data_IF_628372087782
#
_entry.id   IF_628372087782
#
_cell.length_a   1.000
_cell.length_b   1.000
_cell.length_c   1.000
_cell.angle_alpha   90.00
_cell.angle_beta   90.00
_cell.angle_gamma   90.00
#
_symmetry.space_group_name_H-M   'P 1'
#
loop_
_entity.id
_entity.type
_entity.pdbx_description
1 polymer ?
#
# COMPACT_ATOMS: atom_id res chain seq x y z
N UNK A 1 21.40 -11.97 25.13
CA UNK A 1 21.05 -12.65 23.45
C UNK A 1 19.47 -13.44 24.05
N UNK A 2 19.09 -12.99 25.15
CA UNK A 2 17.56 -14.13 25.59
C UNK A 2 16.63 -12.86 25.91
N UNK A 3 16.90 -11.92 26.29
CA UNK A 3 15.60 -11.20 26.25
C UNK A 3 14.77 -10.30 25.44
N UNK A 4 15.62 -9.92 24.53
CA UNK A 4 15.74 -9.73 23.10
C UNK A 4 14.93 -10.97 22.35
N UNK A 5 15.10 -12.23 22.46
CA UNK A 5 14.14 -13.30 21.77
C UNK A 5 13.19 -13.92 22.04
N UNK A 6 13.06 -13.72 23.64
CA UNK A 6 11.85 -13.66 24.00
C UNK A 6 9.87 -12.74 24.19
N UNK A 7 10.71 -11.39 24.19
CA UNK A 7 9.27 -10.56 23.90
C UNK A 7 9.67 -9.07 22.57
N UNK A 8 11.14 -9.18 22.06
CA UNK A 8 11.30 -8.10 21.39
C UNK A 8 11.80 -8.76 19.65
N UNK A 9 12.27 -9.45 19.33
CA UNK A 9 12.39 -9.53 18.08
C UNK A 9 11.39 -9.89 17.29
N UNK A 10 10.91 -10.91 17.85
CA UNK A 10 9.78 -11.56 17.04
C UNK A 10 8.65 -10.83 17.16
N UNK A 11 8.37 -9.92 18.43
CA UNK A 11 7.08 -9.36 18.40
C UNK A 11 7.41 -8.09 18.06
N UNK A 12 8.11 -7.21 17.88
CA UNK A 12 8.36 -6.35 16.48
C UNK A 12 8.09 -6.28 15.24
N UNK A 13 8.82 -7.68 14.98
CA UNK A 13 8.97 -7.74 13.68
C UNK A 13 8.08 -8.21 12.73
N UNK A 14 6.84 -9.60 13.52
CA UNK A 14 6.00 -9.60 13.34
C UNK A 14 4.76 -9.00 13.10
N UNK A 15 4.86 -7.67 14.07
CA UNK A 15 3.90 -6.73 13.75
C UNK A 15 4.14 -5.93 12.70
N UNK A 16 5.58 -5.91 12.16
CA UNK A 16 6.15 -4.77 10.83
C UNK A 16 5.44 -5.50 9.73
N UNK A 17 6.27 -7.00 9.70
CA UNK A 17 5.42 -7.61 8.60
C UNK A 17 4.14 -7.98 7.98
N UNK A 18 3.00 -8.01 9.68
CA UNK A 18 1.36 -7.74 8.75
C UNK A 18 1.28 -6.17 8.59
N UNK A 19 2.09 -5.30 9.39
CA UNK A 19 1.44 -4.06 8.95
C UNK A 19 1.86 -3.18 7.80
N UNK A 20 2.93 -4.19 7.35
CA UNK A 20 3.85 -3.97 5.61
C UNK A 20 2.96 -4.32 4.63
N UNK A 21 1.75 -6.06 5.13
CA UNK A 21 1.98 -6.85 4.03
C UNK A 21 0.68 -6.10 3.02
N UNK A 22 -0.46 -5.48 3.23
CA UNK A 22 -0.76 -5.03 2.80
C UNK A 22 -0.74 -3.69 2.14
N UNK A 23 -0.39 -2.82 2.79
CA UNK A 23 0.07 -1.69 2.03
C UNK A 23 1.30 -1.77 0.74
N UNK A 24 2.49 -3.14 1.01
CA UNK A 24 3.17 -3.24 0.10
C UNK A 24 2.51 -4.51 -0.83
N UNK A 25 1.34 -4.86 -0.95
CA UNK A 25 0.55 -5.28 -1.93
C UNK A 25 0.18 -4.29 -2.75
N UNK A 26 -0.69 -3.25 -2.61
CA UNK A 26 -1.19 -2.28 -3.24
C UNK A 26 -0.11 -1.61 -4.06
N UNK A 27 0.83 -1.71 -3.17
CA UNK A 27 2.35 -0.79 -4.12
C UNK A 27 2.52 -1.68 -5.25
N UNK A 28 2.67 -3.31 -4.76
CA UNK A 28 2.93 -3.76 -6.07
C UNK A 28 2.28 -3.59 -7.37
N UNK A 29 0.67 -3.84 -6.99
CA UNK A 29 -0.21 -4.00 -7.78
C UNK A 29 -0.60 -2.53 -8.73
N UNK A 30 0.05 -1.76 -8.28
CA UNK A 30 0.11 -0.19 -8.47
C UNK A 30 1.47 0.95 -9.38
N UNK A 31 2.32 0.09 -8.63
CA UNK A 31 3.53 1.06 -8.90
C UNK A 31 5.03 -0.14 -9.57
N UNK A 32 4.49 -1.11 -8.87
CA UNK A 32 5.97 -2.16 -9.71
C UNK A 32 5.47 -3.39 -11.09
N UNK A 33 4.96 -1.71 -11.63
CA UNK A 33 5.07 -2.11 -13.60
C UNK A 33 3.67 -2.96 -14.19
N UNK A 34 2.76 -3.23 -13.38
CA UNK A 34 1.30 -3.87 -13.33
C UNK A 34 1.04 -2.84 -14.15
N UNK A 35 0.69 -1.92 -14.00
CA UNK A 35 0.30 -0.57 -14.28
C UNK A 35 1.16 0.21 -15.50
N UNK A 36 2.41 -0.10 -15.46
CA UNK A 36 2.91 0.75 -16.48
C UNK A 36 2.86 -0.58 -17.71
N UNK A 37 2.44 -1.86 -17.54
CA UNK A 37 2.73 -2.57 -18.62
C UNK A 37 1.13 -2.58 -19.40
N UNK A 38 0.30 -2.37 -18.79
CA UNK A 38 -1.38 -1.63 -19.27
C UNK A 38 -1.15 -0.09 -19.70
N UNK A 39 -0.37 0.56 -19.14
CA UNK A 39 -0.09 2.16 -19.76
C UNK A 39 0.40 2.41 -21.13
N UNK A 40 1.97 1.74 -20.84
CA UNK A 40 2.77 2.06 -22.23
C UNK A 40 2.17 1.53 -23.15
N UNK A 41 1.66 0.46 -23.82
CA UNK A 41 0.99 0.20 -25.15
C UNK A 41 -0.23 1.29 -24.95
N UNK A 42 -1.01 1.83 -24.61
CA UNK A 42 -1.90 2.59 -24.53
C UNK A 42 -1.39 4.16 -24.93
N UNK A 43 -0.25 4.27 -24.18
CA UNK A 43 0.40 5.61 -24.15
C UNK A 43 0.78 5.91 -25.69
N UNK A 44 1.83 4.84 -26.15
CA UNK A 44 2.26 4.49 -27.73
C UNK A 44 1.29 4.72 -28.49
N UNK A 45 -0.02 4.14 -28.38
CA UNK A 45 -1.15 3.93 -29.60
C UNK A 45 -1.55 5.54 -30.00
N UNK A 46 -1.99 6.27 -28.52
CA UNK A 46 -2.38 7.65 -28.43
C UNK A 46 -0.77 8.53 -29.04
N UNK A 47 0.23 8.24 -28.55
CA UNK A 47 1.36 9.02 -29.29
C UNK A 47 1.81 8.33 -30.82
N UNK A 48 1.09 7.95 -31.39
CA UNK A 48 1.16 7.42 -32.89
C UNK A 48 0.46 8.34 -34.10
N UNK A 49 -1.37 7.64 -33.03
CA UNK A 49 -2.58 7.86 -34.31
C UNK A 49 -2.78 9.23 -33.42
N UNK A 50 -2.66 10.32 -32.67
CA UNK A 50 -2.87 11.36 -32.14
C UNK A 50 -2.00 12.41 -31.69
N UNK A 51 -0.97 11.93 -31.82
CA UNK A 51 0.23 12.86 -31.83
C UNK A 51 0.69 13.14 -29.88
N UNK A 52 1.78 13.74 -30.08
CA UNK A 52 2.45 14.12 -28.16
C UNK A 52 1.00 14.49 -27.97
N UNK A 53 0.59 15.87 -27.62
CA UNK A 53 -0.07 16.91 -26.96
C UNK A 53 -1.57 15.62 -26.96
N UNK A 54 -2.42 14.82 -27.41
CA UNK A 54 -3.01 13.98 -26.88
C UNK A 54 -2.47 12.78 -25.72
N UNK A 55 -1.53 12.41 -26.02
CA UNK A 55 -0.45 11.20 -25.38
C UNK A 55 -0.70 12.00 -24.09
N UNK A 56 0.13 13.03 -23.82
CA UNK A 56 0.30 13.84 -22.67
C UNK A 56 -1.13 14.05 -21.42
N UNK A 57 -2.05 14.30 -22.76
CA UNK A 57 -3.26 15.12 -21.89
C UNK A 57 -4.27 13.54 -21.61
N UNK A 58 -4.07 12.24 -21.94
CA UNK A 58 -4.44 11.06 -21.67
C UNK A 58 -3.45 10.57 -20.24
N UNK A 59 -2.10 11.30 -20.35
CA UNK A 59 -1.12 10.75 -19.14
C UNK A 59 -1.54 11.33 -18.21
N UNK A 60 -1.78 12.61 -18.15
CA UNK A 60 -2.40 13.19 -16.88
C UNK A 60 -3.76 12.69 -16.09
N UNK A 61 -4.48 12.67 -17.54
CA UNK A 61 -5.88 12.17 -16.79
C UNK A 61 -5.77 10.69 -15.77
N UNK A 62 -4.87 9.57 -16.51
CA UNK A 62 -4.92 8.43 -16.03
C UNK A 62 -4.08 8.69 -14.72
N UNK A 63 -3.00 9.79 -14.54
CA UNK A 63 -2.26 9.92 -13.36
C UNK A 63 -3.22 10.50 -11.98
N UNK A 64 -3.68 11.13 -12.75
CA UNK A 64 -4.74 12.25 -11.91
C UNK A 64 -5.74 11.10 -11.23
N UNK A 65 -6.75 10.36 -12.49
CA UNK A 65 -7.15 9.52 -11.83
C UNK A 65 -6.29 8.25 -10.79
N UNK A 66 -5.20 7.95 -10.94
CA UNK A 66 -4.12 6.99 -10.05
C UNK A 66 -4.44 7.69 -8.52
N UNK A 67 -3.58 8.59 -8.62
CA UNK A 67 -3.45 9.90 -7.81
C UNK A 67 -4.66 9.84 -6.51
N UNK A 68 -5.76 10.65 -7.17
CA UNK A 68 -7.31 10.42 -6.16
C UNK A 68 -7.47 9.04 -5.91
N UNK A 69 -7.75 7.58 -6.55
CA UNK A 69 -7.91 6.59 -6.01
C UNK A 69 -6.84 5.98 -5.06
N UNK A 70 -5.44 6.10 -5.18
CA UNK A 70 -4.45 6.09 -4.51
C UNK A 70 -4.88 6.67 -2.86
N UNK A 71 -5.11 8.15 -2.97
CA UNK A 71 -4.73 8.81 -1.92
C UNK A 71 -6.10 8.48 -1.24
N UNK A 72 -7.93 7.99 -1.52
CA UNK A 72 -8.80 7.27 -1.10
C UNK A 72 -8.67 5.83 -0.32
N UNK A 73 -7.46 5.41 -1.37
CA UNK A 73 -7.36 3.91 -0.83
C UNK A 73 -6.57 4.15 0.88
N UNK A 74 -5.49 5.01 0.93
CA UNK A 74 -4.67 5.14 1.71
C UNK A 74 -5.65 5.81 2.79
N UNK A 75 -6.54 6.97 2.91
CA UNK A 75 -7.30 7.50 3.87
C UNK A 75 -8.39 6.30 4.34
N UNK A 76 -8.84 5.19 3.36
CA UNK A 76 -9.78 4.24 3.99
C UNK A 76 -8.86 3.17 4.49
N UNK A 77 -7.53 3.47 4.08
CA UNK A 77 -6.62 1.87 5.03
C UNK A 77 -6.31 2.32 6.02
N UNK A 78 -6.29 4.15 6.44
CA UNK A 78 -5.48 4.72 7.75
C UNK A 78 -6.86 4.37 8.97
N UNK A 79 -8.08 4.77 8.44
CA UNK A 79 -9.10 4.74 8.79
C UNK A 79 -9.54 3.38 9.33
N UNK A 80 -9.52 2.27 8.20
CA UNK A 80 -9.68 0.89 8.52
C UNK A 80 -8.53 0.05 9.15
N UNK A 81 -7.10 0.96 9.70
CA UNK A 81 -6.06 -0.43 9.83
C UNK A 81 -6.46 -1.12 11.54
N UNK A 82 -7.09 -0.73 12.40
CA UNK A 82 -7.83 -1.73 13.45
C UNK A 82 -8.84 -2.72 13.38
N UNK A 83 -9.23 -2.76 12.07
CA UNK A 83 -10.06 -3.90 11.10
C UNK A 83 -9.26 -4.49 10.25
N UNK A 84 -8.27 -4.25 9.44
CA UNK A 84 -7.41 -4.67 8.86
C UNK A 84 -6.11 -5.70 9.55
N UNK A 85 -5.86 -5.08 10.86
CA UNK A 85 -5.14 -5.82 11.90
C UNK A 85 -5.74 -7.27 12.10
N UNK A 86 -7.14 -6.91 12.77
CA UNK A 86 -8.28 -7.69 13.14
C UNK A 86 -8.14 -9.30 12.60
N UNK A 87 -8.51 -8.69 11.25
CA UNK A 87 -8.71 -9.79 10.28
C UNK A 87 -7.19 -10.25 9.65
N UNK A 88 -6.35 -9.42 9.31
CA UNK A 88 -5.00 -10.54 9.13
C UNK A 88 -3.87 -11.00 9.84
N UNK A 89 -4.43 -10.49 11.28
CA UNK A 89 -3.68 -11.02 12.44
C UNK A 89 -4.53 -11.56 13.90
N UNK A 90 -5.92 -11.90 13.44
CA UNK A 90 -6.50 -12.74 14.45
C UNK A 90 -5.95 -12.85 15.74
N UNK A 91 -4.49 -13.71 15.72
CA UNK A 91 -3.86 -14.23 17.23
C UNK A 91 -3.25 -12.81 17.77
N UNK A 92 -3.23 -11.96 17.10
CA UNK A 92 -2.46 -10.52 18.08
C UNK A 92 -3.69 -9.77 18.86
N UNK A 93 -4.85 -9.87 18.49
CA UNK A 93 -6.50 -9.30 19.33
C UNK A 93 -6.38 -10.19 20.89
N UNK A 94 -5.62 -11.13 21.07
CA UNK A 94 -5.27 -11.52 22.42
C UNK A 94 -3.72 -11.13 22.83
N UNK A 95 -3.21 -10.25 22.39
CA UNK A 95 -2.02 -9.47 22.85
C UNK A 95 -1.88 -8.13 22.82
N UNK A 96 -2.42 -7.32 23.75
CA UNK A 96 -3.25 -5.81 23.48
C UNK A 96 -1.83 -5.02 22.98
N UNK A 97 -0.95 -5.14 23.43
CA UNK A 97 0.45 -4.17 22.86
C UNK A 97 0.62 -4.75 21.78
N UNK A 98 0.67 -5.99 21.36
CA UNK A 98 1.19 -6.15 20.08
C UNK A 98 0.16 -6.08 18.97
N UNK A 99 -0.99 -5.65 19.05
CA UNK A 99 -1.86 -5.41 18.45
C UNK A 99 -1.66 -3.46 18.20
N UNK A 100 -2.10 -2.50 19.29
CA UNK A 100 -1.99 -1.02 19.15
C UNK A 100 -0.80 -1.41 18.33
N UNK A 101 0.59 -1.75 18.75
CA UNK A 101 1.87 -1.59 17.65
C UNK A 101 1.92 -1.85 15.95
N UNK A 102 0.72 -3.13 15.77
CA UNK A 102 0.88 -3.34 14.72
C UNK A 102 -0.77 -2.04 13.68
N UNK A 103 -1.23 -1.51 14.80
CA UNK A 103 -2.31 -0.73 14.08
C UNK A 103 -1.73 0.81 13.85
N UNK A 104 -0.66 0.97 14.77
CA UNK A 104 0.42 2.41 14.23
C UNK A 104 0.96 2.26 13.19
N UNK A 105 2.15 0.76 13.09
CA UNK A 105 2.53 0.74 12.27
C UNK A 105 1.69 0.74 10.54
N UNK A 106 0.98 -0.05 10.90
CA UNK A 106 -0.18 0.31 9.81
C UNK A 106 -0.79 1.35 9.42
N UNK A 107 -1.28 2.46 9.88
CA UNK A 107 -1.48 3.61 9.72
C UNK A 107 -0.18 4.64 8.78
N UNK A 108 1.30 4.18 10.06
CA UNK A 108 2.23 5.02 8.89
C UNK A 108 2.55 4.25 7.78
N UNK A 109 2.77 3.60 7.46
CA UNK A 109 2.45 2.10 6.50
C UNK A 109 2.14 2.34 5.33
N UNK A 110 0.73 2.67 5.14
CA UNK A 110 -0.37 3.27 4.31
C UNK A 110 0.05 4.60 3.48
N UNK A 111 0.37 5.21 3.45
CA UNK A 111 1.21 6.49 2.68
C UNK A 111 1.97 6.03 2.07
N UNK A 112 2.92 4.46 2.02
CA UNK A 112 3.99 4.31 1.05
C UNK A 112 3.38 4.34 0.14
N UNK A 113 2.06 3.66 -0.25
CA UNK A 113 1.27 3.66 -1.44
C UNK A 113 1.43 4.45 -2.86
N UNK A 114 1.67 5.62 -2.01
CA UNK A 114 1.65 7.33 -3.06
C UNK A 114 3.13 7.66 -3.80
#
# INVERSE_FOLDING_TARGET
MVFAHIFGSGFVADAFFVAFRIPNLLRKLFAEGSLTAAFVPVFSDYLVQKGKKEAFQLSNRVLSCLLIVLVFVTLLGILLSPLIVKISAYGFTSVPDKFNLTVILTRIMFPYIL
#
